data_IF_711164129682
#
_entry.id   IF_711164129682
#
_cell.length_a   1.000
_cell.length_b   1.000
_cell.length_c   1.000
_cell.angle_alpha   90.00
_cell.angle_beta   90.00
_cell.angle_gamma   90.00
#
_symmetry.space_group_name_H-M   'P 1'
#
loop_
_entity.id
_entity.type
_entity.pdbx_description
1 polymer ?
#
# COMPACT_ATOMS: atom_id res chain seq x y z
N UNK A 1 -15.96 1.50 17.34
CA UNK A 1 -15.07 1.31 16.90
C UNK A 1 -14.73 -0.07 15.87
N UNK A 2 -14.67 1.60 15.13
CA UNK A 2 -14.86 1.27 13.08
C UNK A 2 -13.53 0.67 12.70
N UNK A 3 -13.97 0.15 11.28
CA UNK A 3 -13.51 -0.56 10.04
C UNK A 3 -12.31 -0.02 9.60
N UNK A 4 -11.28 -0.07 9.29
CA UNK A 4 -9.98 0.46 8.46
C UNK A 4 -9.82 0.35 7.46
N UNK A 5 -10.05 0.81 6.19
CA UNK A 5 -9.47 0.08 5.00
C UNK A 5 -8.39 1.47 4.40
N UNK A 6 -7.26 0.40 4.56
CA UNK A 6 -5.71 0.92 4.32
C UNK A 6 -5.28 0.65 2.77
N UNK A 7 -5.09 1.59 1.88
CA UNK A 7 -4.87 1.36 0.48
C UNK A 7 -3.54 1.64 0.46
N UNK A 8 -2.89 0.92 -0.71
CA UNK A 8 -1.48 0.97 -0.58
C UNK A 8 -1.42 0.13 -2.27
N UNK A 9 -0.18 1.40 -3.11
CA UNK A 9 -0.09 0.33 -4.42
C UNK A 9 0.73 -0.68 -3.98
N UNK A 10 1.51 -1.01 -3.34
CA UNK A 10 2.29 -2.07 -3.16
C UNK A 10 2.49 -2.68 -1.46
N UNK A 11 2.62 -4.12 -1.50
CA UNK A 11 2.96 -4.48 -0.22
C UNK A 11 3.80 -5.50 0.31
N UNK A 12 5.03 -5.07 1.18
CA UNK A 12 5.72 -6.57 1.39
C UNK A 12 5.18 -7.83 1.77
N UNK A 13 5.04 -8.79 1.76
CA UNK A 13 4.36 -9.58 2.61
C UNK A 13 5.38 -10.79 2.97
N UNK A 14 5.38 -11.63 2.17
CA UNK A 14 6.29 -12.50 2.17
C UNK A 14 7.27 -12.43 1.24
N UNK A 15 8.59 -13.07 0.56
CA UNK A 15 9.52 -13.00 -0.23
C UNK A 15 9.39 -13.49 -1.54
N UNK A 16 8.28 -14.67 -1.42
CA UNK A 16 7.29 -15.19 -2.80
C UNK A 16 6.28 -14.70 -3.17
N UNK A 17 5.92 -13.69 -2.65
CA UNK A 17 4.72 -12.79 -2.48
C UNK A 17 5.27 -11.49 -3.62
N UNK A 18 5.38 -11.37 -4.77
CA UNK A 18 5.92 -10.12 -5.31
C UNK A 18 5.46 -8.74 -5.50
N UNK A 19 4.73 -8.21 -4.36
CA UNK A 19 4.18 -7.38 -4.46
C UNK A 19 4.52 -6.10 -3.96
N UNK A 20 5.85 -5.75 -3.93
CA UNK A 20 6.37 -4.91 -3.92
C UNK A 20 7.67 -4.42 -4.07
N UNK A 21 7.93 -3.23 -4.72
CA UNK A 21 9.96 -3.16 -5.15
C UNK A 21 10.13 -2.04 -4.38
N UNK A 22 9.95 -1.66 -3.13
CA UNK A 22 10.56 -0.73 -2.40
C UNK A 22 10.23 -0.22 -0.52
N UNK A 23 10.50 0.56 0.22
CA UNK A 23 10.27 1.30 1.04
C UNK A 23 8.50 1.27 1.58
N UNK A 24 8.54 1.48 0.62
CA UNK A 24 6.45 2.25 0.58
C UNK A 24 5.73 0.91 1.26
N UNK A 25 6.00 -0.36 0.29
CA UNK A 25 5.44 -1.59 0.38
C UNK A 25 6.53 -2.41 1.81
N UNK A 26 7.56 -2.32 2.01
CA UNK A 26 7.87 -2.95 2.97
C UNK A 26 7.00 -2.34 4.79
N UNK A 27 6.89 -1.12 4.54
CA UNK A 27 6.19 -0.58 5.60
C UNK A 27 4.66 -0.88 5.31
N UNK A 28 3.80 -0.64 4.43
CA UNK A 28 2.59 -1.43 4.35
C UNK A 28 2.77 -2.73 5.10
N UNK A 29 3.66 -4.08 4.53
CA UNK A 29 3.31 -4.39 5.72
C UNK A 29 3.53 -5.03 6.78
N UNK A 30 4.81 -3.98 7.13
CA UNK A 30 4.96 -4.20 8.56
C UNK A 30 3.76 -3.44 9.22
N UNK A 31 2.72 -2.29 8.86
CA UNK A 31 1.68 -2.10 9.37
C UNK A 31 0.24 -3.02 9.17
N UNK A 32 0.64 -4.03 8.18
CA UNK A 32 -0.75 -4.82 8.29
C UNK A 32 -0.66 -5.85 9.40
N UNK A 33 0.60 -5.93 9.93
CA UNK A 33 1.17 -7.19 10.80
C UNK A 33 1.09 -6.48 11.95
N UNK A 34 1.61 -5.20 12.40
CA UNK A 34 0.87 -4.52 13.41
C UNK A 34 -0.37 -4.42 13.60
N UNK A 35 -1.21 -4.57 12.64
CA UNK A 35 -2.59 -4.53 12.57
C UNK A 35 -3.37 -5.53 13.19
N UNK A 36 -2.64 -6.85 12.62
CA UNK A 36 -3.14 -8.10 13.42
C UNK A 36 -2.86 -8.40 14.50
N UNK A 37 -1.53 -7.79 15.06
CA UNK A 37 -1.38 -7.80 16.37
C UNK A 37 -1.99 -7.25 17.03
N UNK A 38 -2.17 -6.12 16.85
CA UNK A 38 -3.17 -4.94 18.16
C UNK A 38 -4.67 -5.97 17.66
N UNK A 39 -4.80 -6.29 17.38
CA UNK A 39 -6.53 -6.93 16.55
C UNK A 39 -6.83 -5.76 16.39
N UNK A 40 -6.61 -4.63 15.32
CA UNK A 40 -7.98 -4.14 14.75
C UNK A 40 -8.30 -4.25 13.87
N UNK A 41 -9.75 -3.90 13.37
CA UNK A 41 -10.51 -4.40 12.52
C UNK A 41 -10.03 -3.44 11.33
N UNK A 42 -9.35 -4.40 10.95
CA UNK A 42 -8.81 -3.96 9.46
C UNK A 42 -8.95 -4.88 8.26
N UNK A 43 -9.29 -3.98 6.80
CA UNK A 43 -8.79 -4.52 5.61
C UNK A 43 -7.77 -3.79 4.67
N UNK A 44 -6.40 -4.44 4.27
CA UNK A 44 -6.00 -3.80 3.78
C UNK A 44 -6.45 -3.85 1.74
N UNK A 45 -5.91 -3.03 0.81
CA UNK A 45 -6.79 -2.97 -0.18
C UNK A 45 -5.48 -2.83 -1.76
N UNK A 46 -4.63 -3.59 -1.86
CA UNK A 46 -3.43 -3.18 -3.08
C UNK A 46 -4.19 -4.36 -4.63
N UNK A 47 -2.98 -4.00 -5.34
CA UNK A 47 -2.87 -4.35 -6.77
C UNK A 47 -2.03 -6.08 -6.74
N UNK A 48 -2.68 -6.83 -7.51
CA UNK A 48 -2.25 -8.63 -7.52
C UNK A 48 -0.78 -8.61 -7.83
N UNK A 49 -0.51 -7.79 -8.90
CA UNK A 49 1.07 -7.34 -9.71
C UNK A 49 1.47 -9.12 -9.57
N UNK A 50 0.60 -9.80 -10.39
CA UNK A 50 0.96 -11.36 -10.94
C UNK A 50 2.44 -12.09 -11.14
N UNK A 51 2.97 -10.72 -11.97
CA UNK A 51 4.11 -10.52 -12.26
C UNK A 51 5.20 -9.65 -11.58
N UNK A 52 5.29 -9.46 -10.76
CA UNK A 52 6.05 -8.89 -9.44
C UNK A 52 6.46 -7.20 -10.25
N UNK A 53 7.84 -6.83 -9.96
CA UNK A 53 8.10 -5.28 -9.98
C UNK A 53 9.12 -5.90 -11.43
N UNK A 54 10.01 -6.26 -10.77
CA UNK A 54 10.99 -6.82 -11.70
C UNK A 54 12.17 -7.50 -11.15
N UNK A 55 12.88 -8.86 -11.12
CA UNK A 55 13.93 -9.54 -11.34
C UNK A 55 14.87 -9.18 -11.67
N UNK A 56 16.15 -9.13 -11.48
CA UNK A 56 17.25 -8.59 -11.63
C UNK A 56 18.09 -9.46 -11.92
N UNK A 57 19.05 -10.32 -13.05
CA UNK A 57 20.25 -10.58 -13.01
C UNK A 57 21.00 -10.19 -13.91
N UNK A 58 22.31 -10.86 -13.80
CA UNK A 58 23.55 -10.08 -14.33
C UNK A 58 23.58 -11.39 -15.59
N UNK A 59 24.22 -11.26 -16.65
CA UNK A 59 25.09 -11.87 -17.79
C UNK A 59 26.45 -12.05 -17.31
N UNK A 60 27.19 -13.11 -18.02
CA UNK A 60 28.52 -13.48 -17.67
C UNK A 60 29.41 -12.16 -18.68
N UNK A 61 29.10 -11.29 -19.44
CA UNK A 61 29.63 -10.43 -19.21
C UNK A 61 29.74 -8.94 -18.46
N UNK A 62 28.79 -8.96 -17.09
CA UNK A 62 28.55 -8.38 -16.62
C UNK A 62 27.50 -7.20 -16.98
N UNK A 63 26.53 -7.49 -17.64
CA UNK A 63 25.47 -6.32 -18.17
C UNK A 63 24.39 -6.92 -16.96
N UNK A 64 23.22 -5.97 -16.91
CA UNK A 64 22.18 -6.29 -16.26
C UNK A 64 21.44 -6.05 -17.07
N UNK A 65 20.30 -7.44 -17.03
CA UNK A 65 18.74 -7.50 -17.35
C UNK A 65 17.77 -7.63 -16.33
N UNK A 66 16.65 -7.09 -16.95
CA UNK A 66 15.54 -7.20 -15.91
C UNK A 66 14.46 -8.07 -16.52
N UNK A 67 13.66 -9.04 -15.90
CA UNK A 67 13.21 -9.89 -16.13
C UNK A 67 11.63 -9.46 -15.27
N UNK A 68 10.64 -9.89 -15.38
CA UNK A 68 9.22 -10.31 -14.94
C UNK A 68 9.39 -10.92 -13.71
N UNK A 69 8.77 -10.65 -12.64
CA UNK A 69 9.10 -11.65 -11.27
C UNK A 69 7.82 -12.18 -11.06
N UNK A 70 7.66 -13.41 -11.51
CA UNK A 70 5.83 -13.74 -11.57
C UNK A 70 6.12 -14.76 -9.96
N UNK A 71 4.43 -15.26 -9.59
CA UNK A 71 4.50 -15.33 -8.04
C UNK A 71 3.78 -16.31 -8.61
N UNK A 72 3.54 -17.28 -7.76
CA UNK A 72 2.09 -18.26 -7.60
C UNK A 72 0.99 -17.84 -7.00
N UNK A 73 -0.17 -16.89 -7.77
CA UNK A 73 -0.79 -16.18 -6.66
C UNK A 73 -1.83 -17.07 -6.16
N UNK A 74 -2.05 -18.66 -7.07
CA UNK A 74 -3.03 -19.30 -6.13
C UNK A 74 -2.76 -20.30 -5.13
N UNK A 75 -1.43 -20.22 -4.25
CA UNK A 75 -0.70 -21.15 -3.50
C UNK A 75 -0.95 -20.32 -2.30
N UNK A 76 -0.97 -18.93 -2.64
CA UNK A 76 -1.06 -17.92 -1.15
C UNK A 76 -2.40 -17.79 -0.75
N UNK A 77 -3.15 -17.14 -2.35
CA UNK A 77 -4.18 -16.36 -2.51
C UNK A 77 -5.61 -16.77 -2.71
N UNK A 78 -6.97 -17.09 -1.60
CA UNK A 78 -8.03 -17.50 -1.95
C UNK A 78 -8.98 -16.27 -3.11
N UNK A 79 -8.72 -16.69 -4.38
CA UNK A 79 -10.14 -16.13 -5.21
C UNK A 79 -11.38 -15.46 -5.21
N UNK A 80 -11.61 -14.78 -4.59
CA UNK A 80 -13.14 -13.64 -4.30
C UNK A 80 -14.27 -14.03 -5.42
N UNK A 81 -15.18 -14.45 -5.11
CA UNK A 81 -16.74 -14.71 -6.35
C UNK A 81 -17.18 -12.90 -6.07
N UNK A 82 -16.44 -12.33 -6.69
CA UNK A 82 -16.74 -10.15 -6.73
C UNK A 82 -16.19 -10.23 -8.07
N UNK A 83 -17.13 -9.14 -8.26
CA UNK A 83 -16.76 -8.77 -9.81
C UNK A 83 -17.64 -7.40 -10.02
N UNK A 84 -16.43 -5.87 -9.66
CA UNK A 84 -17.16 -4.60 -10.17
C UNK A 84 -17.11 -4.05 -11.83
N UNK A 85 -16.76 -2.95 -11.83
CA UNK A 85 -16.85 -2.19 -13.08
C UNK A 85 -16.17 -0.73 -12.74
N UNK A 86 -14.77 -0.50 -13.65
CA UNK A 86 -14.37 0.69 -13.41
C UNK A 86 -13.99 1.51 -14.92
N UNK A 87 -14.93 2.93 -14.92
CA UNK A 87 -14.76 3.61 -16.45
C UNK A 87 -12.85 3.62 -16.89
N UNK A 88 -12.40 2.72 -17.62
CA UNK A 88 -11.19 3.37 -18.24
C UNK A 88 -10.77 3.44 -19.62
N UNK A 89 -10.84 4.46 -20.05
CA UNK A 89 -10.44 4.80 -21.76
C UNK A 89 -12.28 4.68 -22.46
N UNK A 90 -13.00 5.53 -21.60
CA UNK A 90 -14.56 4.93 -22.09
C UNK A 90 -15.52 3.71 -21.95
N UNK A 91 -14.57 2.68 -21.75
CA UNK A 91 -14.83 1.65 -21.20
C UNK A 91 -14.97 1.01 -20.03
N UNK A 92 -15.92 0.12 -20.08
CA UNK A 92 -16.02 -0.56 -18.53
C UNK A 92 -15.12 -1.87 -17.91
N UNK A 93 -14.27 -1.47 -17.31
CA UNK A 93 -13.58 -2.53 -17.27
C UNK A 93 -13.74 -3.24 -16.06
N UNK A 94 -13.96 -4.85 -16.05
CA UNK A 94 -13.84 -5.51 -14.68
C UNK A 94 -13.00 -6.08 -13.96
N UNK A 95 -13.28 -5.20 -12.92
CA UNK A 95 -11.97 -5.65 -11.39
C UNK A 95 -12.62 -6.94 -10.86
N UNK A 96 -11.84 -8.07 -10.06
CA UNK A 96 -12.25 -9.30 -9.76
C UNK A 96 -11.16 -9.20 -8.41
N UNK A 97 -11.13 -9.54 -7.73
CA UNK A 97 -10.42 -9.59 -6.15
C UNK A 97 -9.64 -11.19 -5.64
N UNK A 98 -8.98 -11.07 -5.19
CA UNK A 98 -8.18 -12.18 -4.36
C UNK A 98 -8.03 -11.28 -2.90
N UNK A 99 -7.88 -12.51 -2.11
CA UNK A 99 -7.91 -12.22 -0.29
C UNK A 99 -6.64 -12.85 -0.06
N UNK A 100 -5.49 -12.56 0.30
CA UNK A 100 -5.00 -12.56 1.35
C UNK A 100 -4.80 -12.50 2.94
N UNK A 101 -4.53 -13.31 3.59
CA UNK A 101 -4.45 -13.09 5.28
C UNK A 101 -3.57 -13.13 5.79
N UNK A 102 -3.23 -12.45 6.31
CA UNK A 102 -2.44 -11.89 7.38
C UNK A 102 -2.79 -12.38 8.89
N UNK A 103 -1.98 -13.25 9.52
CA UNK A 103 -2.14 -13.68 10.68
C UNK A 103 -1.47 -12.97 11.93
N UNK A 104 -1.75 -13.01 12.92
CA UNK A 104 -1.12 -12.78 13.85
C UNK A 104 -0.56 -13.37 14.81
N UNK A 105 0.91 -13.49 15.07
CA UNK A 105 1.44 -14.22 15.28
C UNK A 105 1.47 -14.22 17.01
N UNK A 106 0.56 -13.60 17.86
CA UNK A 106 0.49 -13.45 19.42
C UNK A 106 -1.04 -13.73 19.48
N UNK A 107 -2.07 -13.79 18.69
CA UNK A 107 -3.69 -13.48 19.04
C UNK A 107 -4.36 -14.68 17.38
N UNK A 108 -5.47 -14.94 18.18
CA UNK A 108 -6.48 -15.45 16.84
C UNK A 108 -6.60 -14.49 15.22
N UNK A 109 -6.14 -12.98 15.87
CA UNK A 109 -6.89 -12.22 14.34
C UNK A 109 -6.12 -12.11 13.71
N UNK A 110 -6.79 -11.91 12.51
CA UNK A 110 -6.36 -11.78 11.37
C UNK A 110 -6.94 -10.74 10.09
N UNK A 111 -5.77 -9.81 9.80
CA UNK A 111 -6.62 -8.66 8.87
C UNK A 111 -5.99 -8.95 7.22
N UNK A 112 -7.14 -9.37 6.88
CA UNK A 112 -7.29 -9.44 4.94
C UNK A 112 -6.74 -8.27 4.04
N UNK A 113 -5.92 -8.69 3.36
CA UNK A 113 -5.54 -8.04 2.07
C UNK A 113 -6.20 -8.43 0.93
N UNK A 114 -6.99 -7.26 0.10
CA UNK A 114 -7.69 -8.21 -0.68
C UNK A 114 -7.08 -7.44 -2.38
N UNK A 115 -6.31 -8.34 -2.78
CA UNK A 115 -5.90 -7.62 -4.34
C UNK A 115 -6.99 -7.84 -5.20
N UNK A 116 -6.90 -6.17 -5.91
CA UNK A 116 -6.89 -6.20 -6.91
C UNK A 116 -7.21 -6.43 -8.07
N UNK A 117 -7.85 -7.24 -9.06
CA UNK A 117 -7.18 -7.83 -10.40
C UNK A 117 -8.45 -7.64 -11.74
N UNK A 118 -7.72 -7.27 -12.47
CA UNK A 118 -8.28 -6.69 -13.64
C UNK A 118 -7.70 -8.14 -15.09
N UNK A 119 -6.80 -8.98 -14.63
CA UNK A 119 -6.61 -10.21 -15.29
C UNK A 119 -7.79 -10.87 -15.90
N UNK A 120 -8.86 -11.01 -16.13
CA UNK A 120 -10.08 -11.74 -16.49
C UNK A 120 -10.48 -11.80 -17.79
N UNK A 121 -10.64 -12.81 -18.61
CA UNK A 121 -11.92 -13.12 -19.83
C UNK A 121 -12.28 -12.03 -20.36
N UNK A 122 -12.99 -11.24 -19.23
CA UNK A 122 -14.26 -10.50 -19.85
C UNK A 122 -13.40 -8.84 -20.01
N UNK A 123 -12.34 -9.00 -19.83
CA UNK A 123 -11.35 -7.31 -20.19
C UNK A 123 -10.16 -7.50 -21.56
N UNK A 124 -10.34 -6.61 -22.38
CA UNK A 124 -9.37 -7.10 -23.55
C UNK A 124 -7.82 -6.79 -23.07
N UNK A 125 -6.76 -7.08 -23.64
CA UNK A 125 -5.88 -7.56 -23.67
C UNK A 125 -5.01 -6.64 -23.03
N UNK A 126 -5.21 -4.99 -23.13
CA UNK A 126 -4.57 -3.58 -22.60
C UNK A 126 -4.90 -3.83 -21.34
N UNK A 127 -6.21 -4.07 -20.51
CA UNK A 127 -6.61 -4.07 -19.39
C UNK A 127 -6.50 -4.87 -18.74
N UNK A 128 -6.58 -5.93 -19.02
CA UNK A 128 -5.65 -7.40 -18.44
C UNK A 128 -4.43 -7.22 -17.88
N UNK A 129 -3.68 -6.00 -18.76
CA UNK A 129 -2.13 -5.81 -18.66
C UNK A 129 -2.00 -4.82 -17.05
N UNK A 130 -3.20 -4.36 -16.43
CA UNK A 130 -3.16 -2.48 -15.65
C UNK A 130 -2.60 -3.24 -14.31
N UNK A 131 -3.07 -4.81 -13.89
CA UNK A 131 -2.50 -4.98 -12.61
C UNK A 131 -1.23 -6.40 -12.79
N UNK A 132 -0.88 -6.17 -13.71
CA UNK A 132 -0.39 -7.79 -13.81
C UNK A 132 1.66 -7.81 -13.31
N UNK A 133 1.45 -6.00 -13.50
CA UNK A 133 3.18 -5.70 -13.03
C UNK A 133 2.88 -4.46 -12.08
N UNK A 134 3.37 -4.40 -11.43
CA UNK A 134 3.51 -3.05 -10.43
C UNK A 134 4.36 -1.63 -11.04
N UNK A 135 3.87 -0.88 -10.80
CA UNK A 135 4.40 0.69 -11.29
C UNK A 135 4.37 -0.04 -13.29
N UNK A 136 3.67 -0.51 -13.53
CA UNK A 136 3.59 -1.04 -15.33
C UNK A 136 5.32 -0.63 -16.25
N UNK A 137 6.06 -1.30 -15.48
CA UNK A 137 7.48 -1.09 -16.11
C UNK A 137 7.55 -0.95 -17.84
N UNK A 138 7.78 0.41 -18.12
CA UNK A 138 8.16 0.70 -19.67
C UNK A 138 6.63 1.17 -20.32
N UNK A 139 5.63 2.12 -19.58
CA UNK A 139 4.39 2.02 -19.98
C UNK A 139 4.29 3.69 -19.63
N UNK A 140 3.48 4.62 -19.86
CA UNK A 140 4.02 5.71 -19.70
C UNK A 140 2.87 6.16 -18.71
N UNK A 141 2.01 7.56 -17.60
CA UNK A 141 1.33 8.09 -17.03
C UNK A 141 0.16 7.62 -17.47
N UNK A 142 -0.29 7.66 -18.44
CA UNK A 142 -2.04 7.02 -18.76
C UNK A 142 -1.99 5.46 -18.33
N UNK A 143 -0.95 4.70 -18.48
CA UNK A 143 -1.23 3.47 -17.87
C UNK A 143 -1.38 3.68 -16.54
N UNK A 144 -0.09 4.18 -15.96
CA UNK A 144 -0.18 4.32 -14.42
C UNK A 144 -1.75 5.01 -13.64
N UNK A 145 -2.15 5.64 -14.28
CA UNK A 145 -2.99 6.45 -13.68
C UNK A 145 -4.63 5.45 -14.29
N UNK A 146 -4.71 4.66 -14.93
CA UNK A 146 -5.35 3.57 -15.33
C UNK A 146 -5.18 2.23 -14.14
N UNK A 147 -3.91 2.20 -13.50
CA UNK A 147 -3.98 1.43 -12.45
C UNK A 147 -4.30 2.11 -10.89
N UNK A 148 -4.02 3.08 -10.84
CA UNK A 148 -5.05 4.36 -9.50
C UNK A 148 -6.32 4.58 -9.55
N UNK A 149 -7.02 4.08 -11.03
CA UNK A 149 -8.42 3.92 -10.72
C UNK A 149 -8.99 2.62 -10.60
N UNK A 150 -7.98 1.63 -11.26
CA UNK A 150 -8.28 0.21 -10.26
C UNK A 150 -8.31 0.01 -9.29
N UNK A 151 -7.14 0.57 -8.55
CA UNK A 151 -7.03 0.72 -6.91
C UNK A 151 -7.94 1.21 -5.85
N UNK A 152 -8.30 2.85 -6.55
CA UNK A 152 -8.48 3.47 -5.76
C UNK A 152 -10.08 3.40 -6.07
N UNK A 153 -10.71 3.44 -7.08
CA UNK A 153 -12.28 3.28 -7.31
C UNK A 153 -12.75 2.21 -7.38
N UNK A 154 -11.97 1.08 -7.98
CA UNK A 154 -12.00 -0.52 -7.97
C UNK A 154 -11.96 -1.27 -6.90
N UNK A 155 -10.89 -1.14 -5.92
CA UNK A 155 -11.10 -1.10 -4.64
C UNK A 155 -11.85 -0.64 -3.76
N UNK A 156 -12.61 0.50 -3.86
CA UNK A 156 -13.92 0.68 -2.78
C UNK A 156 -14.47 -0.13 -3.02
N UNK A 157 -14.89 0.05 -4.55
CA UNK A 157 -16.50 -0.80 -5.14
C UNK A 157 -16.02 -2.54 -4.09
N UNK A 158 -15.61 -3.32 -4.65
CA UNK A 158 -14.89 -4.50 -4.21
C UNK A 158 -15.50 -4.28 -2.60
N UNK A 159 -14.63 -3.64 -1.90
CA UNK A 159 -14.94 -3.60 -0.68
C UNK A 159 -16.46 -3.50 -0.35
N UNK A 160 -17.42 -2.83 -1.09
CA UNK A 160 -18.88 -2.38 -0.63
C UNK A 160 -19.28 -3.59 -1.34
N UNK A 161 -19.01 -4.47 -2.34
CA UNK A 161 -19.42 -5.64 -3.10
C UNK A 161 -19.46 -6.60 -1.69
N UNK A 162 -18.21 -6.79 -1.68
CA UNK A 162 -17.81 -7.60 0.00
C UNK A 162 -18.56 -7.40 0.84
N UNK A 163 -19.62 -6.07 1.24
CA UNK A 163 -19.85 -6.10 2.23
C UNK A 163 -18.98 -5.16 3.44
N UNK A 164 -17.86 -4.95 3.46
CA UNK A 164 -17.51 -3.95 4.61
C UNK A 164 -18.14 -3.04 4.47
N UNK A 165 -17.78 -2.73 6.33
CA UNK A 165 -18.42 -1.16 6.35
C UNK A 165 -16.94 -0.65 6.74
N UNK A 166 -17.13 0.21 6.17
CA UNK A 166 -15.47 1.02 6.51
C UNK A 166 -16.11 2.26 7.21
N UNK A 167 -15.10 2.64 8.30
CA UNK A 167 -15.47 3.89 8.89
C UNK A 167 -14.38 4.90 8.75
N UNK A 168 -12.96 4.33 8.25
CA UNK A 168 -11.63 4.80 8.02
C UNK A 168 -11.12 4.75 6.85
N UNK A 169 -11.04 5.35 5.52
CA UNK A 169 -10.24 5.05 4.68
C UNK A 169 -8.58 5.85 4.45
N UNK A 170 -7.66 4.53 4.76
CA UNK A 170 -6.22 5.39 4.95
C UNK A 170 -5.42 5.11 3.61
N UNK A 171 -5.02 6.13 3.30
CA UNK A 171 -4.58 6.91 2.02
C UNK A 171 -2.55 6.61 2.08
N UNK A 172 -2.34 5.46 1.51
CA UNK A 172 -1.28 5.34 1.56
C UNK A 172 -0.34 5.26 0.36
N UNK A 173 0.17 7.06 0.43
CA UNK A 173 0.62 8.13 -0.23
C UNK A 173 -0.33 8.29 -1.69
N UNK A 174 -0.51 9.30 -2.38
CA UNK A 174 -0.85 9.57 -3.21
C UNK A 174 -1.86 8.93 -4.42
N UNK A 175 -0.98 7.59 -4.98
CA UNK A 175 -1.65 6.58 -5.64
C UNK A 175 -2.90 6.10 -5.50
N UNK A 176 -3.45 6.26 -4.17
CA UNK A 176 -4.91 5.74 -3.35
C UNK A 176 -5.74 7.26 -3.55
N UNK A 177 -5.56 7.75 -4.11
CA UNK A 177 -6.15 9.41 -4.12
C UNK A 177 -7.78 8.92 -4.49
N UNK A 178 -7.83 8.49 -5.39
CA UNK A 178 -9.07 8.04 -6.55
C UNK A 178 -9.79 7.40 -5.55
N UNK A 179 -9.91 6.89 -4.58
CA UNK A 179 -10.66 6.00 -3.90
C UNK A 179 -12.03 7.67 -3.15
N UNK A 180 -11.41 8.50 -2.89
CA UNK A 180 -12.32 9.60 -2.70
C UNK A 180 -13.56 10.14 -4.02
N UNK A 181 -12.92 9.64 -5.13
CA UNK A 181 -13.91 9.99 -6.04
C UNK A 181 -15.15 8.65 -6.39
N UNK A 182 -14.88 7.84 -5.61
CA UNK A 182 -15.92 6.75 -5.64
C UNK A 182 -16.62 7.31 -4.15
N UNK A 183 -15.95 7.75 -3.17
CA UNK A 183 -16.77 8.52 -1.83
C UNK A 183 -17.00 9.58 -2.50
N UNK A 184 -16.93 10.22 -3.15
CA UNK A 184 -17.92 11.40 -3.78
C UNK A 184 -19.27 11.29 -4.14
N UNK A 185 -19.36 10.46 -5.05
CA UNK A 185 -20.50 9.80 -5.57
C UNK A 185 -21.11 9.08 -4.73
N UNK A 186 -20.96 8.03 -3.58
CA UNK A 186 -21.59 7.57 -2.24
C UNK A 186 -22.10 8.97 -1.51
N UNK A 187 -21.27 9.64 -1.77
CA UNK A 187 -22.08 10.75 -0.19
C UNK A 187 -22.21 11.99 -1.18
N UNK A 188 -23.42 11.97 -2.56
CA UNK A 188 -23.78 12.96 -3.15
C UNK A 188 -22.89 13.95 -3.43
N UNK A 189 -21.77 13.85 -4.04
CA UNK A 189 -20.84 15.15 -3.89
C UNK A 189 -20.27 16.03 -2.69
N UNK A 190 -20.49 15.34 -1.49
CA UNK A 190 -19.91 16.50 0.02
C UNK A 190 -18.80 15.71 -0.05
N UNK A 191 -17.92 16.83 -0.18
CA UNK A 191 -16.85 16.71 0.61
C UNK A 191 -16.59 16.80 1.66
N UNK A 192 -17.47 17.40 2.91
CA UNK A 192 -17.32 17.51 4.21
C UNK A 192 -17.36 15.69 4.17
N UNK A 193 -18.21 15.06 4.06
CA UNK A 193 -18.70 13.80 4.10
C UNK A 193 -17.65 12.98 3.55
N UNK A 194 -16.53 12.97 3.04
CA UNK A 194 -15.39 12.19 2.62
C UNK A 194 -14.42 12.65 3.27
N UNK A 195 -13.89 14.03 3.36
CA UNK A 195 -13.07 14.12 4.54
C UNK A 195 -12.87 13.48 5.91
N UNK A 196 -14.14 13.77 6.61
CA UNK A 196 -14.80 12.93 7.70
C UNK A 196 -14.43 11.45 7.46
N UNK A 197 -14.12 10.59 6.69
CA UNK A 197 -13.66 9.33 6.01
C UNK A 197 -12.24 9.01 5.96
N UNK A 198 -11.79 10.48 5.72
CA UNK A 198 -10.23 9.63 5.18
C UNK A 198 -8.98 10.63 5.66
N UNK A 199 -8.07 9.39 6.04
CA UNK A 199 -6.74 9.87 6.48
C UNK A 199 -5.67 9.95 5.33
N UNK A 200 -4.80 10.65 5.34
CA UNK A 200 -3.61 10.53 4.10
C UNK A 200 -2.02 10.55 5.27
N UNK A 201 -1.40 9.40 4.17
CA UNK A 201 -0.03 9.57 4.85
C UNK A 201 1.14 9.99 3.58
N UNK A 202 2.18 11.11 3.45
CA UNK A 202 2.69 11.23 2.58
C UNK A 202 3.82 10.49 2.39
N UNK A 203 4.87 10.08 1.74
CA UNK A 203 6.11 9.39 2.05
C UNK A 203 7.26 10.08 1.06
N UNK A 204 7.21 10.66 0.34
CA UNK A 204 7.51 11.56 -1.18
C UNK A 204 8.41 12.83 -0.26
N UNK A 205 9.01 13.06 -0.71
CA UNK A 205 10.05 14.18 -0.06
C UNK A 205 10.76 15.08 -1.13
N UNK A 206 10.08 14.56 -2.53
CA UNK A 206 10.21 15.95 -3.67
C UNK A 206 9.12 15.61 -4.79
N UNK A 207 8.94 17.06 -4.81
CA UNK A 207 7.82 17.09 -5.89
C UNK A 207 7.49 16.36 -7.56
N UNK A 208 8.68 15.87 -7.67
CA UNK A 208 8.27 15.17 -9.35
C UNK A 208 8.34 13.64 -9.00
N UNK A 209 7.94 13.24 -7.46
CA UNK A 209 7.64 11.77 -7.11
C UNK A 209 6.06 11.73 -6.90
N UNK A 210 5.79 13.12 -6.63
CA UNK A 210 4.44 13.41 -6.77
C UNK A 210 3.22 12.96 -8.20
N UNK A 211 2.27 11.80 -8.01
CA UNK A 211 1.81 11.57 -9.29
C UNK A 211 0.76 13.55 -9.87
N UNK A 212 1.39 13.59 -11.39
CA UNK A 212 0.18 14.55 -11.87
C UNK A 212 0.03 14.30 -12.98
N UNK A 213 -1.32 14.18 -13.14
CA UNK A 213 -1.56 14.26 -14.36
C UNK A 213 -2.81 15.22 -15.07
N UNK A 214 -2.43 15.52 -16.90
CA UNK A 214 -2.99 16.21 -17.30
C UNK A 214 -4.38 15.99 -17.33
N UNK A 215 -4.77 17.53 -17.50
CA UNK A 215 -7.01 17.38 -17.57
C UNK A 215 -6.92 16.52 -18.59
N UNK A 216 -6.04 16.72 -19.90
CA UNK A 216 -6.61 15.75 -21.22
C UNK A 216 -6.41 13.84 -21.51
N UNK A 217 -5.23 14.09 -20.17
CA UNK A 217 -5.11 12.38 -19.83
C UNK A 217 -6.12 12.21 -19.12
N UNK A 218 -6.43 13.16 -17.53
CA UNK A 218 -7.85 12.39 -17.15
C UNK A 218 -9.14 12.34 -17.81
N UNK A 219 -9.51 13.54 -18.89
CA UNK A 219 -10.25 13.12 -19.56
C UNK A 219 -10.56 12.05 -20.72
N UNK A 220 -9.43 11.62 -21.01
CA UNK A 220 -8.83 10.26 -22.00
C UNK A 220 -9.10 9.60 -21.28
N UNK A 221 -8.44 9.17 -20.21
CA UNK A 221 -9.03 8.25 -19.67
C UNK A 221 -9.67 7.31 -18.45
N UNK A 222 -9.87 8.40 -17.44
CA UNK A 222 -10.91 8.46 -16.45
C UNK A 222 -11.88 8.71 -16.96
N UNK A 223 -12.61 9.82 -17.89
CA UNK A 223 -13.70 10.35 -18.50
C UNK A 223 -13.92 11.03 -17.07
N UNK A 224 -15.64 11.63 -17.78
CA UNK A 224 -15.97 12.34 -16.34
C UNK A 224 -16.89 11.32 -15.68
N UNK A 225 -16.35 11.12 -14.44
CA UNK A 225 -16.59 10.03 -13.57
C UNK A 225 -17.23 10.78 -12.12
N UNK A 226 -16.58 12.13 -11.83
CA UNK A 226 -17.03 13.16 -11.17
C UNK A 226 -17.00 14.64 -11.97
N UNK A 227 -17.67 15.72 -11.70
CA UNK A 227 -17.46 16.68 -12.55
C UNK A 227 -16.37 17.40 -12.19
N UNK A 228 -15.67 17.55 -13.41
CA UNK A 228 -14.07 18.40 -13.60
C UNK A 228 -14.00 19.46 -12.75
N UNK A 229 -14.86 20.18 -12.76
CA UNK A 229 -14.92 21.53 -11.67
C UNK A 229 -14.72 21.08 -10.07
N UNK A 230 -15.12 19.86 -9.76
CA UNK A 230 -15.16 19.22 -8.33
C UNK A 230 -13.81 18.67 -8.61
N UNK A 231 -13.28 18.10 -9.18
CA UNK A 231 -11.88 17.31 -9.30
C UNK A 231 -10.49 18.82 -9.40
N UNK A 232 -10.69 20.07 -9.99
CA UNK A 232 -10.15 21.10 -10.13
C UNK A 232 -9.97 21.53 -9.01
N UNK A 233 -11.49 22.11 -8.05
CA UNK A 233 -11.42 22.13 -6.76
C UNK A 233 -10.59 21.86 -5.67
N UNK A 234 -10.66 20.50 -5.41
CA UNK A 234 -9.62 20.13 -4.77
C UNK A 234 -8.34 19.26 -4.87
N UNK A 235 -7.72 19.25 -6.40
CA UNK A 235 -6.86 18.97 -6.73
C UNK A 235 -5.99 20.35 -7.20
N UNK A 236 -5.66 20.53 -8.35
CA UNK A 236 -5.18 21.95 -9.15
C UNK A 236 -5.91 22.03 -10.38
N UNK A 237 -5.61 23.12 -10.57
CA UNK A 237 -6.39 23.81 -12.03
C UNK A 237 -5.95 23.57 -12.91
N UNK A 238 -4.45 23.60 -13.24
CA UNK A 238 -3.38 23.15 -14.07
C UNK A 238 -3.65 21.69 -14.44
N UNK A 239 -3.51 20.62 -13.46
CA UNK A 239 -3.46 19.50 -13.72
C UNK A 239 -4.23 18.69 -12.37
N UNK A 240 -4.29 17.27 -12.74
CA UNK A 240 -4.59 16.20 -11.51
C UNK A 240 -3.69 16.13 -10.70
N UNK A 241 -3.51 16.51 -9.21
CA UNK A 241 -2.35 16.19 -8.52
C UNK A 241 -3.26 15.61 -7.43
N UNK A 242 -2.64 14.31 -7.32
CA UNK A 242 -2.97 13.14 -6.62
C UNK A 242 -2.69 13.57 -4.60
N UNK A 243 -1.29 14.27 -4.44
CA UNK A 243 -1.30 14.35 -3.22
C UNK A 243 -2.16 15.28 -2.78
N UNK A 244 -2.17 16.59 -3.81
CA UNK A 244 -3.30 17.78 -3.44
C UNK A 244 -4.85 17.35 -3.02
N UNK A 245 -5.14 16.56 -4.14
CA UNK A 245 -6.75 15.36 -3.66
C UNK A 245 -6.94 14.87 -2.63
N UNK A 246 -5.92 14.04 -2.07
CA UNK A 246 -5.83 13.44 -1.17
C UNK A 246 -5.58 14.30 0.38
N UNK A 247 -4.48 15.40 0.16
CA UNK A 247 -4.68 16.29 1.53
C UNK A 247 -6.48 16.89 1.56
N UNK A 248 -6.38 17.50 0.38
CA UNK A 248 -8.27 18.32 0.67
C UNK A 248 -9.23 17.63 0.59
N UNK A 249 -9.15 16.21 0.90
CA UNK A 249 -10.16 15.13 1.07
C UNK A 249 -10.24 14.58 2.23
N UNK A 250 -9.16 14.60 2.69
CA UNK A 250 -8.54 14.29 4.60
C UNK A 250 -9.00 15.10 5.35
N UNK A 251 -9.35 13.90 6.75
CA UNK A 251 -9.77 14.87 7.93
C UNK A 251 -8.50 15.05 8.65
N UNK A 252 -7.39 14.40 8.48
CA UNK A 252 -6.04 14.34 9.36
C UNK A 252 -4.71 13.91 7.65
N UNK A 253 -3.70 14.32 8.08
CA UNK A 253 -2.70 13.80 6.83
C UNK A 253 -1.18 13.88 7.81
N UNK A 254 -0.51 13.04 7.38
CA UNK A 254 0.96 12.98 8.12
C UNK A 254 2.19 12.47 7.28
N UNK A 255 3.43 13.14 7.76
CA UNK A 255 4.43 12.83 6.92
C UNK A 255 5.17 11.47 7.78
N UNK A 256 5.87 10.85 7.11
CA UNK A 256 6.62 9.88 7.81
C UNK A 256 8.26 9.86 8.69
N UNK A 257 8.32 10.79 9.54
CA UNK A 257 9.47 11.37 9.86
C UNK A 257 9.17 12.81 10.23
N UNK A 258 9.84 13.69 11.29
CA UNK A 258 9.86 14.84 11.98
C UNK A 258 10.79 15.68 11.09
N UNK A 259 11.27 15.26 9.74
CA UNK A 259 12.40 15.76 8.72
C UNK A 259 11.48 15.89 7.82
N UNK A 260 10.86 15.07 7.51
CA UNK A 260 9.83 14.78 6.34
C UNK A 260 8.68 15.85 6.46
N UNK A 261 8.33 16.01 7.59
CA UNK A 261 7.52 16.90 8.28
C UNK A 261 7.34 18.30 7.42
N UNK A 262 8.85 19.04 7.58
CA UNK A 262 9.53 19.88 7.18
C UNK A 262 9.04 20.29 5.76
N UNK A 263 9.74 19.28 5.18
CA UNK A 263 9.95 19.37 3.95
C UNK A 263 8.48 19.11 3.24
N UNK A 264 7.65 18.33 3.84
CA UNK A 264 6.09 18.15 3.03
C UNK A 264 5.49 19.37 3.30
N UNK A 265 5.60 20.23 4.30
CA UNK A 265 5.07 21.63 4.84
C UNK A 265 5.42 22.61 3.99
N UNK A 266 6.44 22.40 3.30
CA UNK A 266 7.48 23.32 2.28
C UNK A 266 6.75 23.39 1.03
N UNK A 267 6.10 21.88 1.05
CA UNK A 267 5.88 21.64 -0.72
C UNK A 267 4.33 21.82 -0.65
N UNK A 268 3.68 21.87 0.37
CA UNK A 268 2.35 21.98 0.81
C UNK A 268 1.99 22.78 1.04
N UNK A 269 2.30 24.15 0.86
CA UNK A 269 2.32 25.50 1.93
C UNK A 269 0.60 25.35 2.30
N UNK A 270 0.22 25.81 3.60
CA UNK A 270 -0.80 26.01 3.90
C UNK A 270 -1.92 24.50 4.76
N UNK A 271 -0.94 23.47 4.22
CA UNK A 271 -1.76 22.23 4.95
C UNK A 271 -1.12 22.31 5.96
N UNK A 272 -2.09 21.36 7.29
CA UNK A 272 -1.60 20.87 8.49
C UNK A 272 -1.18 19.42 8.36
N UNK A 273 -0.01 19.33 8.03
CA UNK A 273 0.30 17.67 7.95
C UNK A 273 1.71 17.54 9.69
N UNK A 274 1.01 15.76 10.25
CA UNK A 274 1.82 15.73 11.01
C UNK A 274 3.30 15.17 10.84
N UNK A 275 3.94 15.09 11.85
CA UNK A 275 5.01 13.85 11.51
C UNK A 275 4.31 12.25 12.54
N UNK A 276 4.33 11.41 11.95
CA UNK A 276 4.67 10.08 12.57
C UNK A 276 5.75 9.04 12.22
N UNK A 277 6.69 9.10 12.61
CA UNK A 277 7.94 8.24 12.62
C UNK A 277 7.60 6.83 11.90
N UNK A 278 7.99 6.62 11.08
CA UNK A 278 7.66 5.04 10.53
C UNK A 278 8.18 4.05 11.49
N UNK A 279 7.66 3.02 11.21
CA UNK A 279 8.26 1.78 12.57
C UNK A 279 8.29 0.77 11.46
N UNK A 280 8.50 -0.07 12.22
CA UNK A 280 8.93 -1.80 11.51
C UNK A 280 8.33 -2.70 12.39
N UNK A 281 8.03 -3.80 12.10
CA UNK A 281 7.16 -4.80 12.90
C UNK A 281 8.79 -5.94 13.45
N UNK A 282 8.77 -5.46 14.70
CA UNK A 282 10.25 -5.82 15.41
C UNK A 282 10.21 -7.73 14.92
N UNK A 283 9.11 -8.31 15.30
CA UNK A 283 9.44 -9.78 15.29
C UNK A 283 9.35 -10.46 13.46
N UNK A 284 9.21 -9.82 13.00
CA UNK A 284 9.50 -10.35 11.25
C UNK A 284 11.03 -9.65 10.95
N UNK A 285 11.76 -8.99 11.61
CA UNK A 285 12.89 -9.06 11.06
C UNK A 285 14.00 -9.23 11.77
N UNK A 286 13.74 -9.94 12.97
CA UNK A 286 14.70 -10.16 13.69
C UNK A 286 14.78 -12.06 13.25
N UNK A 287 16.16 -12.11 13.36
CA UNK A 287 16.25 -14.01 13.50
C UNK A 287 15.28 -14.98 14.86
N UNK A 288 15.03 -16.03 14.12
CA UNK A 288 14.30 -16.85 15.35
C UNK A 288 15.15 -17.06 16.91
N UNK A 289 16.37 -17.02 16.42
CA UNK A 289 17.65 -17.06 17.50
C UNK A 289 17.53 -15.86 18.52
N UNK A 290 17.56 -14.86 17.79
CA UNK A 290 17.22 -13.41 18.85
C UNK A 290 15.58 -13.00 19.40
N UNK A 291 14.78 -13.51 18.63
CA UNK A 291 13.62 -14.06 19.12
C UNK A 291 13.31 -15.00 20.63
N UNK A 292 14.38 -16.05 20.35
CA UNK A 292 14.46 -16.70 21.92
C UNK A 292 15.57 -16.16 22.70
N UNK A 293 16.92 -15.86 22.27
CA UNK A 293 17.21 -14.97 23.46
C UNK A 293 16.28 -13.88 24.14
N UNK A 294 15.61 -12.65 23.46
CA UNK A 294 14.75 -11.91 23.92
C UNK A 294 13.82 -12.13 24.66
N UNK A 295 13.48 -13.66 24.53
CA UNK A 295 12.55 -14.30 25.25
C UNK A 295 12.46 -14.66 26.69
N UNK A 296 13.76 -15.26 26.67
CA UNK A 296 15.17 -15.71 27.71
C UNK A 296 14.93 -14.50 28.79
N UNK A 297 15.39 -12.92 28.50
CA UNK A 297 15.83 -12.16 28.95
C UNK A 297 14.92 -10.76 29.33
N UNK A 298 13.68 -10.49 28.30
CA UNK A 298 13.28 -9.16 27.93
C UNK A 298 11.50 -9.86 28.20
N UNK A 299 10.99 -10.17 28.97
CA UNK A 299 10.11 -10.48 29.28
C UNK A 299 8.95 -9.54 28.76
N UNK A 300 8.17 -10.33 27.57
CA UNK A 300 7.03 -9.30 26.94
C UNK A 300 7.49 -8.01 25.94
N UNK A 301 8.76 -8.60 25.72
CA UNK A 301 9.08 -7.04 24.78
C UNK A 301 8.57 -7.30 23.34
N UNK A 302 8.23 -8.45 23.40
CA UNK A 302 7.06 -8.44 21.87
C UNK A 302 5.58 -7.50 22.21
N UNK A 303 5.23 -7.24 23.35
CA UNK A 303 4.05 -6.43 23.53
C UNK A 303 4.42 -5.29 23.90
N UNK A 304 5.35 -5.03 24.41
CA UNK A 304 6.15 -3.79 24.39
C UNK A 304 7.90 -3.85 23.78
N UNK A 305 8.00 -3.37 22.27
CA UNK A 305 8.96 -3.25 22.26
C UNK A 305 10.24 -2.08 22.66
N UNK A 306 10.05 -1.29 23.71
CA UNK A 306 10.25 -0.32 24.26
C UNK A 306 11.24 -0.96 25.21
N UNK A 307 11.17 -2.81 25.55
CA UNK A 307 12.12 -3.37 26.54
C UNK A 307 13.05 -3.42 25.98
N UNK A 308 13.40 -3.53 24.56
CA UNK A 308 14.28 -4.05 24.26
C UNK A 308 15.60 -2.52 24.50
N UNK A 309 15.36 -1.18 24.95
CA UNK A 309 16.34 -0.47 25.71
C UNK A 309 17.25 -1.30 26.62
N UNK A 310 17.02 -2.28 27.47
CA UNK A 310 16.88 -2.80 28.47
C UNK A 310 18.16 -4.37 27.85
N UNK A 311 18.46 -4.68 26.53
CA UNK A 311 18.89 -5.54 26.16
C UNK A 311 20.67 -5.80 26.84
N UNK A 312 20.93 -5.08 27.59
CA UNK A 312 22.13 -4.55 28.45
C UNK A 312 22.02 -5.74 29.28
N UNK A 313 20.73 -6.46 29.72
CA UNK A 313 20.77 -7.04 30.71
C UNK A 313 21.30 -8.65 30.49
N UNK A 314 21.13 -8.55 28.96
CA UNK A 314 21.80 -10.35 28.41
C UNK A 314 23.26 -10.39 28.25
N UNK A 315 23.64 -11.29 28.87
CA UNK A 315 25.00 -12.02 29.09
C UNK A 315 26.23 -11.69 27.27
N UNK A 316 27.31 -10.76 27.50
CA UNK A 316 27.50 -10.61 26.36
C UNK A 316 27.92 -11.65 25.10
N UNK A 317 27.91 -12.76 26.01
CA UNK A 317 29.13 -14.11 25.49
C UNK A 317 27.91 -14.63 24.84
N UNK A 318 26.34 -14.31 25.34
CA UNK A 318 25.12 -15.21 24.66
C UNK A 318 24.30 -14.61 23.78
N UNK A 319 24.77 -13.22 23.35
CA UNK A 319 24.76 -11.97 22.34
C UNK A 319 25.61 -11.59 21.71
N UNK A 320 27.06 -12.54 21.80
CA UNK A 320 27.91 -12.88 20.25
C UNK A 320 27.58 -14.22 20.21
N UNK A 321 27.48 -14.95 20.69
CA UNK A 321 26.99 -16.48 19.98
C UNK A 321 25.91 -16.67 19.31
N UNK A 322 24.97 -15.86 19.60
CA UNK A 322 23.50 -15.68 18.72
C UNK A 322 23.47 -14.77 17.52
N UNK A 323 24.29 -14.06 17.61
CA UNK A 323 25.18 -12.81 16.17
C UNK A 323 26.00 -13.76 15.30
N UNK A 324 26.93 -14.53 16.30
CA UNK A 324 28.12 -15.61 15.07
C UNK A 324 27.13 -17.31 14.57
N UNK A 325 25.77 -17.03 15.13
CA UNK A 325 25.38 -18.62 14.89
C UNK A 325 24.03 -17.31 12.95
N UNK A 326 23.70 -16.93 13.83
CA UNK A 326 23.13 -16.03 12.57
C UNK A 326 23.71 -15.28 11.25
N UNK A 327 25.59 -14.98 11.47
CA UNK A 327 25.96 -15.11 10.57
C UNK A 327 26.35 -16.07 9.67
N UNK A 328 26.66 -17.86 10.40
CA UNK A 328 26.87 -18.75 9.62
C UNK A 328 25.41 -19.39 8.84
N UNK A 329 24.16 -19.13 9.23
CA UNK A 329 23.14 -19.13 8.57
C UNK A 329 23.45 -18.40 7.28
N UNK A 330 23.69 -16.90 7.03
CA UNK A 330 23.23 -15.79 6.18
C UNK A 330 24.62 -16.21 5.14
N UNK A 331 26.00 -16.87 5.43
CA UNK A 331 27.02 -17.44 4.92
C UNK A 331 26.31 -18.97 3.91
N UNK A 332 25.70 -19.34 4.65
CA UNK A 332 25.40 -20.89 4.30
C UNK A 332 24.18 -20.87 3.32
N UNK A 333 23.79 -19.43 2.89
CA UNK A 333 22.27 -19.63 2.27
C UNK A 333 22.92 -18.81 0.94
#
# INVERSE_FOLDING_TARGET
>A
DGRIAYYTMEIGIENDVKTYSGGLGVLAGDTIRSFADMELPAVCVSQLNERGYCKQTLEDDGSQVSEEDPWPVEEYCEKLDVEVTVPVYGRDVTVTAWRYDVESEKTDHTVPIIFVDTNVEANDPDAQEYTKRLYGPGHGDDFQLAQEIVLGIGGTKILDELGYEVDTYHMNEGHAALLTLELLKQNDLDPEAVREQCVFTTHTPVEAGHDEFSWEMVNKVLGEFVPEETLREYSHEENLNMSLLALNLSRYANSVAKKHQEVSRNMFPGYDIDAITNGIHVPFWIGEDYIDLYDEYLEGWQENPYKLKHASVIPDEELWETHMDQKRETIEF
#
